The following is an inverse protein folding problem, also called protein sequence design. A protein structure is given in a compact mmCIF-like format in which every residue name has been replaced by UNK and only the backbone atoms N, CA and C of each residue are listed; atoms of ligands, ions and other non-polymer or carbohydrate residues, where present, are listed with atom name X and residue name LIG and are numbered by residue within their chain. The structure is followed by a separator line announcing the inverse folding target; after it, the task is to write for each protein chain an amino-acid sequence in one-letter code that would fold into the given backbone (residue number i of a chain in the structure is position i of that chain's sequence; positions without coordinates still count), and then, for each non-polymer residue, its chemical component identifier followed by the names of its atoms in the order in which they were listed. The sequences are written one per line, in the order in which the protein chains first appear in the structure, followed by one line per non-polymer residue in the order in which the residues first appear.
data_IF_140396665817
#
_entry.id   IF_140396665817
#
_cell.length_a   1.000
_cell.length_b   1.000
_cell.length_c   1.000
_cell.angle_alpha   90.00
_cell.angle_beta   90.00
_cell.angle_gamma   90.00
#
_symmetry.space_group_name_H-M   'P 1'
#
loop_
_entity.id
_entity.type
_entity.pdbx_description
1 polymer ?
#
# COMPACT_ATOMS: atom_id res chain seq x y z
N UNK A 1 -0.34 -18.06 8.04
CA UNK A 1 0.51 -19.21 8.72
C UNK A 1 0.95 -19.58 7.88
N UNK A 2 2.65 -19.28 7.54
CA UNK A 2 3.73 -20.44 6.73
C UNK A 2 3.20 -22.29 7.08
N UNK A 3 2.88 -22.68 6.46
CA UNK A 3 3.15 -24.17 6.27
C UNK A 3 4.30 -24.73 6.19
N UNK A 4 5.66 -25.23 7.25
CA UNK A 4 6.58 -25.91 6.94
C UNK A 4 6.47 -27.06 6.46
N UNK A 5 5.29 -28.13 6.46
CA UNK A 5 5.39 -29.36 6.13
C UNK A 5 5.40 -29.21 4.63
N UNK A 6 4.79 -28.01 3.73
CA UNK A 6 4.88 -28.29 2.27
C UNK A 6 5.54 -27.96 1.67
N UNK A 7 6.63 -26.75 2.71
CA UNK A 7 8.12 -26.77 1.93
C UNK A 7 8.72 -27.69 1.95
N UNK A 8 9.26 -28.54 3.02
CA UNK A 8 9.87 -29.49 3.37
C UNK A 8 9.19 -30.75 2.73
N UNK A 9 8.11 -31.21 2.18
CA UNK A 9 7.86 -31.73 1.54
C UNK A 9 7.98 -31.57 -0.59
N UNK A 10 8.04 -30.43 -0.65
CA UNK A 10 8.34 -30.44 -2.32
C UNK A 10 9.86 -30.15 -2.22
N UNK A 11 10.65 -29.77 -1.17
CA UNK A 11 12.12 -30.00 -0.90
C UNK A 11 12.85 -31.75 -1.52
N UNK A 12 11.75 -32.41 -0.72
CA UNK A 12 12.22 -34.18 -0.61
C UNK A 12 11.45 -34.54 -1.99
N UNK A 13 10.60 -33.81 -2.50
CA UNK A 13 10.19 -34.24 -4.07
C UNK A 13 11.22 -33.93 -5.34
N UNK A 14 12.44 -32.92 -4.60
CA UNK A 14 13.39 -32.57 -5.47
C UNK A 14 12.92 -31.12 -6.05
N UNK A 15 11.86 -30.82 -5.73
CA UNK A 15 12.19 -29.19 -5.95
C UNK A 15 12.91 -28.24 -5.66
N UNK A 16 13.37 -27.15 -6.42
CA UNK A 16 14.54 -26.29 -6.66
C UNK A 16 13.65 -25.49 -5.13
N UNK A 17 14.40 -24.65 -4.81
CA UNK A 17 14.87 -23.42 -3.79
C UNK A 17 14.09 -22.18 -4.16
N UNK A 18 14.39 -22.09 -5.39
CA UNK A 18 13.76 -20.88 -6.54
C UNK A 18 12.52 -21.65 -6.81
N UNK A 19 11.91 -22.58 -6.57
CA UNK A 19 10.70 -23.46 -7.07
C UNK A 19 9.50 -23.11 -5.89
N UNK A 20 10.02 -23.63 -5.17
CA UNK A 20 9.20 -24.05 -3.62
C UNK A 20 9.53 -22.47 -3.51
N UNK A 21 9.89 -21.36 -3.13
CA UNK A 21 9.88 -19.85 -2.51
C UNK A 21 8.78 -19.47 -3.77
N UNK A 22 8.80 -19.10 -4.86
CA UNK A 22 7.56 -19.18 -5.86
C UNK A 22 6.43 -19.64 -5.64
N UNK A 23 6.11 -21.03 -5.66
CA UNK A 23 4.99 -21.95 -5.41
C UNK A 23 4.27 -21.92 -4.20
N UNK A 24 4.65 -21.64 -3.19
CA UNK A 24 4.38 -22.21 -1.68
C UNK A 24 4.84 -20.96 -0.76
N UNK A 25 5.91 -20.40 -0.68
CA UNK A 25 6.15 -19.50 -0.02
C UNK A 25 5.22 -17.97 -0.09
N UNK A 26 5.75 -17.73 -1.55
CA UNK A 26 4.79 -16.45 -2.40
C UNK A 26 3.84 -16.17 -1.68
N UNK A 27 2.60 -17.30 -2.58
CA UNK A 27 1.18 -17.02 -2.02
C UNK A 27 0.88 -17.38 -0.69
N UNK A 28 1.38 -18.13 0.30
CA UNK A 28 1.35 -18.29 1.46
C UNK A 28 1.55 -16.79 1.88
N UNK A 29 2.32 -16.02 1.58
CA UNK A 29 2.67 -14.48 2.02
C UNK A 29 1.83 -13.26 1.29
N UNK A 30 1.92 -13.54 0.39
CA UNK A 30 0.73 -12.81 -0.28
C UNK A 30 -0.13 -11.79 0.89
N UNK A 31 -0.86 -12.67 1.92
CA UNK A 31 -1.95 -11.80 2.13
C UNK A 31 -1.41 -11.45 3.24
N UNK A 32 -0.29 -11.02 3.83
CA UNK A 32 0.41 -10.21 4.24
C UNK A 32 0.58 -8.77 3.78
N UNK A 33 1.54 -9.37 2.46
CA UNK A 33 2.22 -8.68 1.38
C UNK A 33 1.31 -7.70 1.10
N UNK A 34 0.06 -7.73 0.38
CA UNK A 34 -0.91 -6.81 0.04
C UNK A 34 -1.59 -6.24 1.04
N UNK A 35 -1.91 -6.88 2.41
CA UNK A 35 -2.62 -6.28 3.63
C UNK A 35 -1.25 -4.86 3.76
N UNK A 36 -0.10 -5.29 4.08
CA UNK A 36 1.16 -3.91 4.45
C UNK A 36 1.79 -3.42 3.32
N UNK A 37 1.32 -3.31 1.83
CA UNK A 37 1.16 -2.65 0.89
C UNK A 37 0.09 -1.21 1.21
N UNK A 38 -1.03 -1.71 1.73
CA UNK A 38 -2.12 -0.47 2.12
C UNK A 38 -1.89 0.12 3.58
N UNK A 39 -0.51 0.33 3.94
CA UNK A 39 -0.01 0.81 4.95
C UNK A 39 0.58 1.43 4.39
N UNK A 40 1.69 1.34 3.48
CA UNK A 40 3.22 2.05 2.94
C UNK A 40 2.25 2.84 1.93
N UNK A 41 1.15 2.47 1.51
CA UNK A 41 0.49 3.67 0.47
C UNK A 41 -0.05 4.92 1.27
N UNK A 42 -0.97 4.58 2.37
CA UNK A 42 -1.12 5.56 2.99
C UNK A 42 -0.21 6.16 3.71
N UNK A 43 1.26 6.21 4.36
CA UNK A 43 2.41 6.74 4.47
C UNK A 43 2.80 7.37 3.37
N UNK A 44 3.15 7.00 2.60
CA UNK A 44 3.80 7.45 0.93
C UNK A 44 2.31 8.88 0.84
N UNK A 45 1.52 8.64 0.47
CA UNK A 45 0.48 9.21 0.21
C UNK A 45 0.73 10.31 1.07
N UNK A 46 0.81 10.41 2.47
CA UNK A 46 0.61 11.29 3.13
C UNK A 46 2.12 12.07 3.56
N UNK A 47 3.14 11.86 2.60
CA UNK A 47 4.32 12.48 2.60
C UNK A 47 4.66 13.64 1.90
N UNK A 48 4.48 14.39 2.35
CA UNK A 48 5.06 16.13 2.23
C UNK A 48 6.85 16.51 2.09
N UNK A 49 7.26 15.84 3.20
CA UNK A 49 8.37 16.25 3.53
C UNK A 49 9.49 15.82 2.16
N UNK A 50 9.20 14.61 2.01
CA UNK A 50 10.26 14.21 0.88
C UNK A 50 10.53 14.64 -0.42
N UNK A 51 8.87 14.84 -0.94
CA UNK A 51 8.51 15.34 -2.45
C UNK A 51 9.03 16.63 -1.92
N UNK A 52 9.06 17.73 -0.73
CA UNK A 52 9.37 19.16 -0.53
C UNK A 52 10.82 19.18 -0.50
N UNK A 53 11.41 18.56 0.21
CA UNK A 53 13.04 18.34 -0.18
C UNK A 53 13.60 18.21 -1.76
N UNK A 54 13.27 17.10 -2.07
CA UNK A 54 13.07 16.97 -3.45
C UNK A 54 13.19 17.54 -5.05
N UNK A 55 11.73 17.63 -4.86
CA UNK A 55 10.94 18.54 -5.93
C UNK A 55 10.81 19.58 -6.31
N UNK A 56 11.24 20.59 -4.76
CA UNK A 56 11.59 21.34 -4.96
C UNK A 56 10.20 22.66 -6.01
N UNK A 57 10.19 23.62 -6.35
CA UNK A 57 9.06 24.58 -6.96
C UNK A 57 8.57 23.86 -8.46
N UNK A 58 9.19 22.77 -8.45
CA UNK A 58 8.51 22.31 -10.19
C UNK A 58 7.84 21.18 -9.68
N UNK A 59 7.83 20.51 -9.11
CA UNK A 59 6.99 19.02 -8.99
C UNK A 59 5.95 18.94 -7.59
N UNK A 60 5.24 19.71 -7.35
CA UNK A 60 3.96 19.92 -6.10
C UNK A 60 3.01 18.73 -6.22
N UNK A 61 3.32 18.19 -4.54
CA UNK A 61 2.61 17.17 -4.56
C UNK A 61 1.39 17.85 -3.97
N UNK A 62 0.09 16.57 -4.17
CA UNK A 62 -0.91 17.73 -2.80
C UNK A 62 -0.77 17.78 -1.74
N UNK A 63 -0.12 17.04 -0.93
CA UNK A 63 0.95 17.26 0.10
C UNK A 63 1.30 18.20 1.05
N UNK A 64 2.18 18.82 -0.72
CA UNK A 64 3.05 19.85 -0.59
C UNK A 64 2.14 20.95 -0.62
N UNK A 65 1.20 21.41 -1.47
CA UNK A 65 0.37 22.24 -2.01
C UNK A 65 -0.26 22.44 -0.71
N UNK A 66 -1.08 21.55 -0.43
CA UNK A 66 -1.50 21.75 0.88
C UNK A 66 -0.84 22.36 2.04
N UNK A 67 0.93 22.07 2.23
CA UNK A 67 2.14 23.13 3.29
C UNK A 67 1.58 24.37 2.96
N UNK A 68 2.15 24.25 1.35
CA UNK A 68 2.04 26.13 0.86
C UNK A 68 0.83 26.81 1.74
N UNK A 69 -0.83 26.04 1.44
CA UNK A 69 -1.95 27.07 1.13
C UNK A 69 -1.72 27.50 2.93
N UNK A 70 -1.50 26.33 4.15
CA UNK A 70 -1.63 26.66 5.48
C UNK A 70 -0.08 28.16 5.59
N UNK A 71 0.53 27.89 4.70
CA UNK A 71 1.58 28.47 5.56
C UNK A 71 2.49 30.13 5.02
N UNK A 72 2.24 29.41 3.46
CA UNK A 72 2.86 30.82 2.56
C UNK A 72 1.62 31.65 2.80
N UNK A 73 0.53 31.00 1.78
CA UNK A 73 -0.60 32.07 1.43
C UNK A 73 -1.74 32.24 2.56
N UNK A 74 -0.89 32.00 4.36
CA UNK A 74 -2.43 31.30 4.71
C UNK A 74 -4.14 31.20 4.77
N UNK A 75 -4.30 30.72 3.29
CA UNK A 75 -5.74 30.41 3.01
C UNK A 75 -5.90 29.12 3.90
N UNK A 76 -6.45 28.86 4.26
CA UNK A 76 -6.55 27.86 5.91
C UNK A 76 -8.21 27.21 4.60
N UNK A 77 -9.39 27.96 4.76
CA UNK A 77 -9.75 27.46 4.31
C UNK A 77 -9.69 26.40 2.59
N UNK A 78 -8.77 27.11 2.15
CA UNK A 78 -8.06 26.50 0.85
C UNK A 78 -7.74 25.04 1.01
N UNK A 79 -6.55 25.12 1.70
CA UNK A 79 -5.72 24.36 2.67
C UNK A 79 -6.50 22.81 3.17
N UNK A 80 -7.61 23.09 3.81
CA UNK A 80 -8.57 22.38 4.70
C UNK A 80 -9.30 21.81 3.62
N UNK A 81 -9.98 22.38 2.44
CA UNK A 81 -10.67 21.57 1.19
C UNK A 81 -9.31 20.86 0.74
N UNK A 82 -8.25 20.99 0.41
CA UNK A 82 -7.60 20.29 0.01
C UNK A 82 -7.28 18.84 0.59
N UNK A 83 -7.09 19.14 2.21
CA UNK A 83 -6.48 18.04 2.58
C UNK A 83 -7.72 17.36 2.52
N UNK A 84 -9.23 17.51 2.62
CA UNK A 84 -10.28 16.90 2.95
C UNK A 84 -10.23 15.83 1.86
N UNK A 85 -10.02 16.66 0.83
CA UNK A 85 -10.17 15.99 -0.76
C UNK A 85 -9.23 14.61 -1.32
N UNK A 86 -8.09 15.15 -0.43
CA UNK A 86 -7.27 14.30 -0.35
C UNK A 86 -7.27 12.85 0.61
N UNK A 87 -7.64 13.54 1.61
CA UNK A 87 -8.41 12.37 2.31
C UNK A 87 -9.37 11.47 2.45
N UNK A 88 -10.19 11.82 1.33
CA UNK A 88 -11.43 11.08 0.40
C UNK A 88 -11.11 10.18 -0.51
N UNK A 89 -9.56 10.60 -1.34
CA UNK A 89 -9.14 10.46 -2.44
C UNK A 89 -8.23 8.91 -1.61
N UNK A 90 -7.71 9.43 -0.22
CA UNK A 90 -7.00 7.99 -0.11
C UNK A 90 -7.94 6.77 0.68
N UNK A 91 -8.99 7.13 1.27
CA UNK A 91 -9.89 6.51 1.46
C UNK A 91 -10.58 5.76 -0.01
N UNK A 92 -11.11 6.38 -0.71
CA UNK A 92 -11.29 5.63 -1.54
C UNK A 92 -10.26 4.39 -2.49
N UNK A 93 -8.89 4.90 -2.51
CA UNK A 93 -8.50 3.73 -2.93
C UNK A 93 -7.75 2.60 -2.24
N UNK A 94 -7.87 2.85 -1.24
CA UNK A 94 -7.86 2.07 -0.01
C UNK A 94 -9.23 0.76 0.24
N UNK A 95 -10.20 1.38 0.35
CA UNK A 95 -11.39 0.69 0.11
C UNK A 95 -11.60 0.05 -0.87
N UNK A 96 -11.24 0.68 -1.87
CA UNK A 96 -11.26 -0.15 -3.13
C UNK A 96 -10.01 -1.22 -3.49
N UNK A 97 -9.10 -1.02 -3.12
CA UNK A 97 -8.25 -1.68 -2.90
C UNK A 97 -8.18 -3.36 -1.94
N UNK A 98 -8.81 -2.86 -0.65
CA UNK A 98 -9.16 -3.56 0.07
C UNK A 98 -10.86 -4.61 -0.42
N UNK A 99 -11.42 -4.28 -1.07
CA UNK A 99 -12.44 -5.12 -1.19
C UNK A 99 -11.97 -5.93 -2.30
N UNK A 100 -11.36 -5.46 -3.42
CA UNK A 100 -10.93 -6.31 -4.38
C UNK A 100 -9.93 -7.51 -4.32
N UNK A 101 -9.02 -7.17 -2.69
CA UNK A 101 -8.32 -8.30 -1.79
C UNK A 101 -9.22 -9.08 -1.22
N UNK A 102 -10.45 -8.61 -0.88
CA UNK A 102 -11.18 -9.50 -0.15
C UNK A 102 -11.93 -10.51 -0.90
N UNK A 103 -12.31 -10.21 -2.00
CA UNK A 103 -12.77 -10.64 -3.56
C UNK A 103 -12.06 -12.11 -3.53
N UNK A 104 -10.87 -11.39 -3.74
CA UNK A 104 -9.80 -12.53 -3.95
C UNK A 104 -9.86 -13.77 -2.69
N UNK A 105 -9.47 -13.29 -1.35
CA UNK A 105 -9.03 -13.88 -0.38
C UNK A 105 -10.66 -15.21 -0.02
N UNK A 106 -12.15 -14.59 -0.49
CA UNK A 106 -12.98 -15.55 -0.35
C UNK A 106 -13.35 -16.78 -1.31
N UNK A 107 -12.60 -16.22 -1.96
CA UNK A 107 -12.24 -17.52 -3.59
C UNK A 107 -11.11 -18.42 -3.30
N UNK A 108 -10.30 -18.23 -2.19
CA UNK A 108 -9.54 -19.54 -1.98
C UNK A 108 -9.34 -19.83 -0.82
N UNK A 109 -10.22 -19.45 0.01
CA UNK A 109 -10.33 -20.03 1.45
C UNK A 109 -11.67 -20.95 1.47
N UNK A 110 -12.88 -21.61 0.42
CA UNK A 110 -13.42 -22.39 0.53
C UNK A 110 -14.69 -22.03 1.33
N UNK A 111 -15.21 -21.78 0.90
CA UNK A 111 -16.87 -21.63 1.50
C UNK A 111 -17.65 -21.44 0.04
#
# INVERSE_FOLDING_TARGET
KLDPTAEQAALSLGASQAKVMRLIVLPQVMPGVLSGSLIVFGLAASSFAIPGLLGGRRLKMVATVIYDQYLSELNWPMGATLAVALLLVNLLVMLSWNRMIEGRYKKTLGE
#
